data_IF_748687397976
#
_entry.id   IF_748687397976
#
_cell.length_a   1.000
_cell.length_b   1.000
_cell.length_c   1.000
_cell.angle_alpha   90.00
_cell.angle_beta   90.00
_cell.angle_gamma   90.00
#
_symmetry.space_group_name_H-M   'P 1'
#
loop_
_entity.id
_entity.type
_entity.pdbx_description
1 polymer ?
#
# COMPACT_ATOMS: atom_id res chain seq x y z
N UNK A 1 -14.25 -20.04 -3.15
CA UNK A 1 -12.76 -18.92 -3.84
C UNK A 1 -13.70 -17.67 -4.45
N UNK A 2 -13.27 -16.74 -3.72
CA UNK A 2 -13.80 -15.15 -4.25
C UNK A 2 -13.16 -14.80 -5.73
N UNK A 3 -13.90 -13.78 -6.18
CA UNK A 3 -13.25 -13.54 -7.23
C UNK A 3 -12.24 -12.11 -6.93
N UNK A 4 -10.77 -12.23 -7.88
CA UNK A 4 -10.03 -10.82 -7.74
C UNK A 4 -9.81 -11.06 -9.22
N UNK A 5 -9.31 -9.39 -9.78
CA UNK A 5 -9.06 -9.10 -10.61
C UNK A 5 -7.91 -7.82 -10.63
N UNK A 6 -6.97 -8.03 -10.79
CA UNK A 6 -5.68 -6.69 -11.46
C UNK A 6 -6.16 -6.04 -12.82
N UNK A 7 -6.42 -4.66 -12.92
CA UNK A 7 -6.24 -4.23 -13.96
C UNK A 7 -5.42 -2.62 -13.40
N UNK A 8 -4.82 -2.77 -15.00
CA UNK A 8 -3.40 -2.01 -14.78
C UNK A 8 -4.14 -0.88 -15.53
N UNK A 9 -3.80 0.72 -15.03
CA UNK A 9 -4.26 1.68 -15.40
C UNK A 9 -2.83 2.96 -16.33
N UNK A 10 -1.77 1.81 -16.25
CA UNK A 10 -0.66 2.51 -17.12
C UNK A 10 0.35 1.73 -17.58
N UNK A 11 1.42 1.76 -18.05
CA UNK A 11 2.60 0.79 -18.51
C UNK A 11 3.86 1.65 -17.31
N UNK A 12 4.25 0.27 -16.75
CA UNK A 12 5.31 0.43 -15.83
C UNK A 12 6.40 1.49 -16.22
N UNK A 13 6.86 2.37 -15.36
CA UNK A 13 8.25 3.11 -15.96
C UNK A 13 9.68 3.34 -15.22
N UNK A 14 9.23 2.34 -14.10
CA UNK A 14 10.67 1.45 -13.63
C UNK A 14 11.12 0.27 -13.89
N UNK A 15 12.70 -0.19 -13.51
CA UNK A 15 12.98 -1.32 -12.67
C UNK A 15 12.04 -0.41 -11.03
N UNK A 16 11.38 -1.40 -10.12
CA UNK A 16 10.90 -1.31 -8.82
C UNK A 16 11.76 -1.49 -8.09
N UNK A 17 12.98 -1.07 -7.51
CA UNK A 17 13.42 -1.46 -5.91
C UNK A 17 12.71 -2.07 -4.88
N UNK A 18 11.90 -0.65 -4.58
CA UNK A 18 11.06 -0.99 -3.16
C UNK A 18 9.46 -0.50 -3.17
N UNK A 19 8.77 -1.67 -2.94
CA UNK A 19 7.56 -1.15 -2.09
C UNK A 19 7.05 -0.97 -1.63
N UNK A 20 6.29 0.07 -1.13
CA UNK A 20 5.62 0.59 0.60
C UNK A 20 4.14 0.39 0.45
N UNK A 21 3.44 -0.52 1.60
CA UNK A 21 2.28 -0.66 1.82
C UNK A 21 1.95 0.43 2.88
N UNK A 22 0.97 0.47 2.62
CA UNK A 22 -0.17 1.00 3.93
C UNK A 22 -1.18 1.30 3.71
N UNK A 23 -1.78 0.68 4.89
CA UNK A 23 -3.59 0.38 4.63
C UNK A 23 -4.51 1.54 5.55
N UNK A 24 -5.52 1.54 5.67
CA UNK A 24 -6.50 2.18 7.39
C UNK A 24 -6.45 1.02 7.87
N UNK A 25 -5.86 1.61 8.95
CA UNK A 25 -5.74 0.88 10.05
C UNK A 25 -5.26 1.67 11.16
N UNK A 26 -4.76 1.06 12.90
CA UNK A 26 -4.56 2.08 14.09
C UNK A 26 -4.44 3.28 13.47
N UNK A 27 -4.95 4.68 14.16
CA UNK A 27 -5.07 6.12 14.06
C UNK A 27 -4.51 6.21 12.63
N UNK A 28 -4.78 5.63 11.28
CA UNK A 28 -4.60 5.76 10.31
C UNK A 28 -3.34 5.71 9.47
N UNK A 29 -2.28 5.50 10.38
CA UNK A 29 -0.99 5.75 10.43
C UNK A 29 -0.39 5.32 8.68
N UNK A 30 -0.66 3.73 8.28
CA UNK A 30 -0.48 3.24 7.09
C UNK A 30 -0.58 3.69 5.96
N UNK A 31 -2.41 4.46 5.88
CA UNK A 31 -2.80 5.11 4.50
C UNK A 31 -1.97 6.51 4.68
N UNK A 32 -1.90 7.31 5.90
CA UNK A 32 -1.59 8.89 6.07
C UNK A 32 -0.03 8.70 5.42
N UNK A 33 0.89 7.77 5.83
CA UNK A 33 2.16 7.89 5.42
C UNK A 33 1.91 7.66 3.34
N UNK A 34 1.41 6.73 3.21
CA UNK A 34 1.56 6.36 1.58
C UNK A 34 0.96 7.87 1.16
N UNK A 35 -0.50 8.31 1.84
CA UNK A 35 -0.78 9.57 0.99
C UNK A 35 0.04 10.78 0.56
N UNK A 36 0.82 10.65 2.12
CA UNK A 36 2.16 12.02 2.09
C UNK A 36 3.12 12.20 1.26
N UNK A 37 3.19 9.98 0.64
CA UNK A 37 4.83 10.19 -0.13
C UNK A 37 3.86 10.21 -1.34
N UNK A 38 2.97 10.21 -1.56
CA UNK A 38 2.06 9.77 -3.01
C UNK A 38 2.31 11.34 -3.29
N UNK A 39 1.76 12.46 -2.49
CA UNK A 39 1.94 13.92 -2.43
C UNK A 39 2.91 14.42 -2.83
N UNK A 40 3.98 14.45 -1.92
CA UNK A 40 5.53 14.56 -1.93
C UNK A 40 6.00 14.07 -3.37
N UNK A 41 5.87 12.82 -3.61
CA UNK A 41 6.77 12.40 -4.57
C UNK A 41 6.23 12.50 -6.01
N UNK A 42 4.56 12.81 -6.01
CA UNK A 42 3.74 12.53 -7.25
C UNK A 42 3.32 11.59 -7.10
N UNK A 43 2.19 10.64 -7.55
CA UNK A 43 2.75 9.27 -8.18
C UNK A 43 1.27 9.34 -9.08
N UNK A 44 1.27 8.26 -9.72
CA UNK A 44 0.47 7.87 -10.67
C UNK A 44 -0.18 6.30 -10.47
N UNK A 45 -1.58 6.18 -10.77
CA UNK A 45 -1.78 5.19 -10.50
C UNK A 45 -1.44 4.16 -11.68
N UNK A 46 -0.94 2.81 -11.26
CA UNK A 46 -0.19 1.73 -12.35
C UNK A 46 -1.56 0.92 -12.49
N UNK A 47 -1.57 0.49 -11.17
CA UNK A 47 -2.37 -0.81 -11.45
C UNK A 47 -3.62 -0.68 -10.23
N UNK A 48 -4.99 -1.42 -10.13
CA UNK A 48 -6.21 -1.61 -9.00
C UNK A 48 -5.74 -3.20 -9.04
N UNK A 49 -5.72 -3.81 -7.95
CA UNK A 49 -6.89 -4.67 -7.82
C UNK A 49 -7.85 -4.92 -6.57
N UNK A 50 -9.08 -5.35 -7.55
CA UNK A 50 -10.49 -5.10 -7.17
C UNK A 50 -10.60 -6.70 -6.85
N UNK A 51 -11.54 -7.25 -5.35
CA UNK A 51 -11.96 -8.39 -5.35
C UNK A 51 -13.22 -8.17 -4.09
N UNK A 52 -13.87 -9.20 -4.45
CA UNK A 52 -15.01 -9.44 -3.37
C UNK A 52 -14.86 -9.22 -1.98
N UNK A 53 -13.35 -9.38 -1.76
CA UNK A 53 -13.11 -9.54 -0.42
C UNK A 53 -13.17 -7.78 -0.08
N UNK A 54 -13.52 -6.70 -0.60
CA UNK A 54 -12.87 -5.93 -0.62
C UNK A 54 -14.39 -4.72 -0.23
N UNK A 55 -14.65 -4.53 0.79
CA UNK A 55 -16.60 -3.81 1.44
C UNK A 55 -15.73 -2.46 2.19
N UNK A 56 -16.75 -1.68 1.74
CA UNK A 56 -16.77 -0.26 2.24
C UNK A 56 -17.60 -1.10 3.50
N UNK A 57 -17.42 -0.34 4.96
CA UNK A 57 -18.13 -0.46 6.11
C UNK A 57 -19.47 -0.02 6.21
N UNK A 58 -20.79 -0.85 6.37
CA UNK A 58 -21.63 -0.37 6.86
C UNK A 58 -22.96 -0.52 5.70
N UNK A 59 -23.97 0.05 5.67
CA UNK A 59 -24.97 0.43 4.58
C UNK A 59 -24.68 0.91 3.38
N UNK A 60 -23.61 1.07 2.50
CA UNK A 60 -23.01 2.06 1.33
C UNK A 60 -23.32 1.18 0.39
N UNK A 61 -23.41 2.12 -0.67
CA UNK A 61 -23.90 1.66 -2.13
C UNK A 61 -22.73 0.49 -2.78
N UNK A 62 -21.31 0.08 -2.30
CA UNK A 62 -20.61 -0.38 -2.18
C UNK A 62 -19.33 0.25 -3.29
N UNK A 63 -19.61 1.60 -3.46
CA UNK A 63 -18.87 2.55 -3.58
C UNK A 63 -18.64 3.64 -3.22
N UNK A 64 -17.42 4.52 -3.06
CA UNK A 64 -16.72 5.71 -2.70
C UNK A 64 -17.45 6.70 -3.44
N UNK A 65 -17.95 8.10 -3.18
CA UNK A 65 -18.09 8.83 -3.82
C UNK A 65 -17.46 10.04 -3.79
N UNK A 66 -16.94 10.72 -4.93
CA UNK A 66 -15.60 11.62 -5.28
C UNK A 66 -16.89 12.96 -4.72
N UNK A 67 -16.15 14.27 -4.15
CA UNK A 67 -17.36 15.11 -4.52
C UNK A 67 -17.18 15.42 -5.57
N UNK A 68 -16.62 15.47 -6.87
CA UNK A 68 -17.14 15.86 -8.05
C UNK A 68 -18.37 14.98 -9.05
N UNK A 69 -18.88 13.87 -7.85
CA UNK A 69 -19.98 13.07 -7.81
C UNK A 69 -19.73 12.01 -8.80
N UNK A 70 -18.04 11.57 -9.05
CA UNK A 70 -17.63 10.24 -9.49
C UNK A 70 -17.51 9.27 -8.54
N UNK A 71 -17.54 7.98 -8.89
CA UNK A 71 -17.67 7.06 -8.24
C UNK A 71 -16.74 5.93 -7.90
N UNK A 72 -16.28 5.01 -7.65
CA UNK A 72 -15.00 4.14 -7.41
C UNK A 72 -15.60 3.50 -6.73
N UNK A 73 -15.07 1.95 -7.27
CA UNK A 73 -15.18 0.91 -6.21
C UNK A 73 -14.03 0.34 -5.50
N UNK A 74 -13.96 -0.10 -4.36
CA UNK A 74 -13.19 -0.73 -3.45
C UNK A 74 -11.96 -1.66 -4.31
N UNK A 75 -10.71 -0.80 -4.23
CA UNK A 75 -9.33 -1.45 -4.85
C UNK A 75 -8.49 -1.39 -4.31
N UNK A 76 -7.10 -2.55 -3.91
CA UNK A 76 -5.90 -2.01 -3.60
C UNK A 76 -5.46 -1.39 -4.79
N UNK A 77 -4.82 -0.33 -4.29
CA UNK A 77 -4.38 1.05 -5.88
C UNK A 77 -2.94 0.71 -5.73
N UNK A 78 -2.18 0.71 -6.57
CA UNK A 78 -0.61 -0.04 -6.62
C UNK A 78 -0.51 1.44 -7.49
N UNK A 79 0.59 2.47 -7.33
CA UNK A 79 0.82 3.95 -8.05
C UNK A 79 2.27 3.58 -8.08
N UNK A 80 2.55 4.50 -8.83
CA UNK A 80 4.33 4.04 -8.60
C UNK A 80 4.71 6.10 -8.44
N UNK A 81 5.96 6.24 -8.27
CA UNK A 81 6.22 7.71 -7.98
C UNK A 81 6.88 8.13 -9.56
N UNK A 82 6.34 9.30 -9.50
CA UNK A 82 7.03 10.30 -10.65
C UNK A 82 8.37 10.26 -10.58
N UNK A 83 8.79 11.06 -9.33
CA UNK A 83 10.39 11.42 -9.13
C UNK A 83 10.72 9.97 -8.11
N UNK A 84 12.21 9.82 -9.10
CA UNK A 84 12.89 8.88 -8.57
C UNK A 84 13.81 10.02 -7.14
N UNK A 85 13.88 8.86 -6.32
CA UNK A 85 14.81 8.94 -4.92
C UNK A 85 15.94 8.22 -5.32
N UNK A 86 17.15 9.37 -4.93
CA UNK A 86 18.67 9.43 -5.26
C UNK A 86 18.99 7.97 -4.72
N UNK A 87 19.68 7.08 -5.29
CA UNK A 87 20.29 5.65 -5.23
C UNK A 87 19.07 4.56 -4.91
N UNK A 88 17.08 4.59 -4.74
CA UNK A 88 16.40 3.38 -4.80
C UNK A 88 15.54 3.96 -5.97
N UNK A 89 15.66 4.87 -7.05
CA UNK A 89 14.79 4.77 -8.32
C UNK A 89 13.29 5.40 -7.92
N UNK A 90 12.60 4.83 -8.51
CA UNK A 90 11.19 4.70 -8.41
C UNK A 90 10.53 3.48 -7.97
N UNK A 91 9.57 4.20 -7.08
CA UNK A 91 9.37 3.10 -6.18
C UNK A 91 7.63 2.88 -6.17
N UNK A 92 6.90 1.66 -5.94
CA UNK A 92 5.76 1.49 -5.73
C UNK A 92 5.02 2.03 -4.52
N UNK A 93 4.03 2.76 -4.30
CA UNK A 93 3.21 3.55 -3.67
C UNK A 93 2.20 1.99 -3.45
N UNK A 94 1.84 1.53 -2.35
CA UNK A 94 0.03 0.64 -2.58
C UNK A 94 -0.44 1.13 -0.81
N UNK A 95 -1.88 1.29 -1.29
CA UNK A 95 -2.92 1.41 -0.35
C UNK A 95 -4.21 0.95 -0.60
N UNK A 96 -5.30 1.37 -0.35
CA UNK A 96 -6.71 1.13 -0.57
C UNK A 96 -7.68 2.17 0.25
N UNK A 97 -9.10 2.04 0.13
CA UNK A 97 -9.61 2.63 1.15
C UNK A 97 -10.45 1.64 2.29
N UNK A 98 -9.77 0.26 2.08
CA UNK A 98 -10.48 -0.59 3.02
C UNK A 98 -9.38 -1.79 3.31
N UNK A 99 -9.30 -1.85 4.31
CA UNK A 99 -8.60 -4.06 4.42
C UNK A 99 -9.77 -4.97 3.89
N UNK A 100 -9.00 -5.72 3.34
CA UNK A 100 -9.60 -6.63 3.07
C UNK A 100 -10.42 -7.54 4.38
N UNK A 101 -11.73 -8.17 4.07
CA UNK A 101 -12.35 -9.04 5.28
C UNK A 101 -11.53 -9.90 5.54
N UNK A 102 -11.24 -10.53 6.75
CA UNK A 102 -10.25 -11.38 7.99
C UNK A 102 -10.13 -12.24 6.46
N UNK A 103 -10.61 -13.46 6.13
CA UNK A 103 -10.83 -14.82 5.52
C UNK A 103 -10.86 -14.01 3.78
N UNK A 104 -10.27 -13.25 3.42
CA UNK A 104 -9.77 -12.74 2.03
C UNK A 104 -8.29 -11.83 1.86
N UNK A 105 -8.05 -11.88 3.30
CA UNK A 105 -6.39 -11.05 3.46
C UNK A 105 -5.62 -11.70 2.85
N UNK A 106 -5.20 -13.07 2.70
CA UNK A 106 -3.94 -13.60 2.32
C UNK A 106 -4.22 -13.89 0.82
N UNK A 107 -5.60 -14.00 -0.01
CA UNK A 107 -5.79 -13.81 -1.14
C UNK A 107 -5.80 -12.29 -1.75
N UNK A 108 -6.13 -11.13 -1.12
CA UNK A 108 -6.01 -9.90 -1.66
C UNK A 108 -4.31 -10.03 -1.66
N UNK A 109 -3.25 -10.28 -0.53
CA UNK A 109 -2.06 -10.05 -0.31
C UNK A 109 -1.58 -10.88 -1.39
N UNK A 110 -1.64 -11.78 -1.71
CA UNK A 110 -1.30 -12.55 -2.48
C UNK A 110 -0.89 -12.25 -3.93
N UNK A 111 -2.29 -11.31 -4.43
CA UNK A 111 -2.06 -11.38 -5.39
C UNK A 111 -1.40 -10.07 -5.87
N UNK A 112 -1.39 -8.77 -4.91
CA UNK A 112 -0.56 -7.87 -4.91
C UNK A 112 0.89 -7.85 -4.71
N UNK A 113 1.22 -9.04 -3.86
CA UNK A 113 2.64 -9.46 -3.82
C UNK A 113 3.38 -9.76 -5.53
N UNK A 114 2.57 -11.04 -5.85
CA UNK A 114 2.73 -11.35 -7.30
C UNK A 114 2.60 -10.36 -8.29
N UNK A 115 1.87 -9.12 -8.63
CA UNK A 115 1.89 -8.25 -9.24
C UNK A 115 3.18 -7.76 -8.80
N UNK A 116 3.58 -6.44 -7.50
CA UNK A 116 4.61 -6.00 -7.87
C UNK A 116 6.21 -6.55 -7.97
N UNK A 117 5.51 -7.74 -7.62
CA UNK A 117 7.49 -9.20 -7.75
C UNK A 117 7.27 -8.72 -9.35
N UNK A 118 6.83 -9.25 -9.68
CA UNK A 118 6.73 -9.49 -11.19
C UNK A 118 6.85 -8.04 -11.81
N UNK A 119 7.06 -6.86 -11.32
CA UNK A 119 7.78 -5.68 -11.74
C UNK A 119 8.82 -5.30 -10.89
N UNK A 120 9.48 -6.43 -10.62
CA UNK A 120 10.86 -6.68 -10.30
C UNK A 120 11.23 -6.27 -8.76
N UNK A 121 10.13 -5.75 -7.80
CA UNK A 121 10.22 -5.23 -6.79
C UNK A 121 10.84 -6.13 -5.52
N UNK A 122 12.26 -5.92 -5.42
CA UNK A 122 12.71 -6.31 -3.91
C UNK A 122 12.67 -6.80 -2.66
N UNK A 123 11.62 -5.46 -2.39
CA UNK A 123 11.56 -5.67 -0.65
C UNK A 123 10.02 -4.68 -0.76
N UNK A 124 9.45 -5.09 0.23
CA UNK A 124 8.06 -4.45 0.34
C UNK A 124 8.43 -3.97 2.09
N UNK A 125 8.02 -2.48 1.96
CA UNK A 125 8.10 -2.27 3.24
C UNK A 125 6.21 -1.84 3.80
N UNK A 126 6.26 -2.41 4.80
CA UNK A 126 4.74 -2.49 5.38
C UNK A 126 4.61 -1.60 6.41
N UNK A 127 3.56 -0.61 6.29
CA UNK A 127 3.73 0.63 7.98
C UNK A 127 2.16 0.88 7.85
N UNK A 128 2.27 0.45 9.81
CA UNK A 128 1.60 0.05 10.19
C UNK A 128 1.46 1.10 11.71
N UNK A 129 -0.27 1.46 11.93
CA UNK A 129 0.11 1.72 13.17
C UNK A 129 0.21 0.89 14.75
N UNK A 130 0.99 1.47 15.80
CA UNK A 130 0.94 0.36 17.05
C UNK A 130 0.25 0.94 18.10
N UNK A 131 -0.61 0.97 18.75
CA UNK A 131 -1.71 1.07 20.00
C UNK A 131 -0.57 1.17 20.96
N UNK A 132 0.31 1.20 22.02
CA UNK A 132 0.87 0.95 23.41
C UNK A 132 1.46 2.14 23.44
N UNK A 133 0.30 2.72 24.93
CA UNK A 133 1.27 3.94 25.80
C UNK A 133 2.85 4.13 25.92
N UNK A 134 3.15 2.76 26.51
CA UNK A 134 4.75 2.84 26.85
C UNK A 134 5.80 3.05 25.58
N UNK A 135 5.14 2.96 24.40
CA UNK A 135 6.24 3.03 22.97
C UNK A 135 5.41 4.73 22.44
N UNK A 136 4.39 5.42 22.79
CA UNK A 136 4.62 6.71 22.15
C UNK A 136 5.76 7.71 21.51
N UNK A 137 5.31 7.68 19.96
CA UNK A 137 6.39 8.63 19.93
C UNK A 137 8.14 7.67 19.43
N UNK A 138 7.93 6.29 19.65
CA UNK A 138 8.69 5.21 18.74
C UNK A 138 8.46 4.68 17.46
N UNK A 139 8.75 4.26 16.58
CA UNK A 139 8.60 3.50 15.50
C UNK A 139 9.63 2.21 16.04
N UNK A 140 8.70 1.10 15.94
CA UNK A 140 9.01 -0.42 15.82
C UNK A 140 8.97 -0.99 14.53
N UNK A 141 10.27 -1.73 14.29
CA UNK A 141 10.77 -2.62 13.13
C UNK A 141 10.65 -4.14 13.28
N UNK A 142 10.06 -4.76 12.27
CA UNK A 142 10.53 -6.22 12.12
C UNK A 142 10.75 -7.02 10.83
N UNK A 143 11.05 -7.69 10.41
CA UNK A 143 11.32 -8.22 9.06
C UNK A 143 12.04 -9.13 8.67
N UNK A 144 12.43 -9.58 7.22
CA UNK A 144 12.90 -10.99 7.13
C UNK A 144 14.82 -10.39 6.64
N UNK A 145 14.63 -8.92 6.24
CA UNK A 145 15.58 -8.40 5.82
C UNK A 145 16.49 -7.84 6.70
N UNK A 146 17.40 -8.02 7.20
CA UNK A 146 18.22 -7.87 8.27
C UNK A 146 19.31 -6.65 7.76
N UNK A 147 19.86 -6.31 6.90
CA UNK A 147 20.48 -5.53 6.51
C UNK A 147 19.40 -4.15 6.39
N UNK A 148 18.16 -4.33 6.27
CA UNK A 148 17.23 -3.19 6.47
C UNK A 148 16.84 -2.97 7.70
N UNK A 149 16.76 -3.60 8.53
CA UNK A 149 16.51 -3.46 10.12
C UNK A 149 17.46 -2.83 10.71
N UNK A 150 18.89 -2.76 10.32
CA UNK A 150 19.88 -2.64 11.30
C UNK A 150 19.95 -1.42 10.33
N UNK A 151 19.62 -0.84 9.17
CA UNK A 151 19.79 0.49 8.65
C UNK A 151 18.34 1.57 9.59
N UNK A 152 17.04 0.99 9.68
CA UNK A 152 15.74 1.26 10.69
C UNK A 152 16.83 1.79 11.92
N UNK A 153 16.77 0.64 12.72
CA UNK A 153 17.69 0.86 14.18
C UNK A 153 18.70 1.88 14.37
N UNK A 154 19.79 2.23 13.19
CA UNK A 154 20.73 3.06 13.25
C UNK A 154 19.94 4.47 13.01
N UNK A 155 18.44 4.36 12.23
CA UNK A 155 17.72 5.84 11.97
C UNK A 155 16.90 6.41 13.40
N UNK A 156 17.04 5.38 13.58
CA UNK A 156 15.67 5.10 15.55
C UNK A 156 15.08 4.31 15.67
N UNK A 157 14.58 3.40 14.38
CA UNK A 157 13.60 3.15 14.95
C UNK A 157 13.65 1.67 15.78
#
# INVERSE_FOLDING_TARGET
>A
MGWLRLVESGRPEGPYGVAIAGYPGVANVGAGVVSYLSEELGSKLLARVYSEYLFLPGNVAGISVSESGGFELPSVQISETEREIGGLGRMLLISSQVQPVPWGQLEVASEVIKYVTSLGVERLIVIAGYADPELIGKVLTFGSDKDMLERFLKCGA
#
